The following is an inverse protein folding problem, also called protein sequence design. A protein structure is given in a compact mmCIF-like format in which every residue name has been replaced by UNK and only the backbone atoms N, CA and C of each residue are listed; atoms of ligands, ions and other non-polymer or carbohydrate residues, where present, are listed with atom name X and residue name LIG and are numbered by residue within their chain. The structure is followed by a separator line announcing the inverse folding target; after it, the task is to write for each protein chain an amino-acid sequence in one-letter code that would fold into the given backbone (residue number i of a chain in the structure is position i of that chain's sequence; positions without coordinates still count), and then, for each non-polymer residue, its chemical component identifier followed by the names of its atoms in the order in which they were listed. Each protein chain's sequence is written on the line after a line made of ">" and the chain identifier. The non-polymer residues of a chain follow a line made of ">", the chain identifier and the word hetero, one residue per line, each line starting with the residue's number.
data_IF_553874359984
#
_entry.id   IF_553874359984
#
_cell.length_a   1.000
_cell.length_b   1.000
_cell.length_c   1.000
_cell.angle_alpha   90.00
_cell.angle_beta   90.00
_cell.angle_gamma   90.00
#
_symmetry.space_group_name_H-M   'P 1'
#
loop_
_entity.id
_entity.type
_entity.pdbx_description
1 polymer ?
#
# COMPACT_ATOMS: atom_id res chain seq x y z
N UNK A 1 -24.97 -21.41 -5.34
CA UNK A 1 -23.20 -21.42 -5.38
C UNK A 1 -22.83 -22.02 -4.33
N UNK A 2 -21.67 -23.35 -4.57
CA UNK A 2 -20.96 -23.67 -3.31
C UNK A 2 -20.02 -23.12 -3.10
N UNK A 3 -19.29 -23.06 -1.56
CA UNK A 3 -18.09 -22.27 -1.23
C UNK A 3 -16.97 -23.05 -2.23
N UNK A 4 -16.77 -24.34 -2.47
CA UNK A 4 -15.45 -24.67 -3.46
C UNK A 4 -15.83 -23.93 -4.90
N UNK A 5 -17.16 -23.84 -5.39
CA UNK A 5 -17.19 -22.99 -6.15
C UNK A 5 -16.28 -21.99 -6.52
N UNK A 6 -16.44 -20.83 -5.83
CA UNK A 6 -15.78 -19.69 -4.91
C UNK A 6 -14.02 -20.09 -5.03
N UNK A 7 -14.01 -20.98 -3.96
CA UNK A 7 -12.69 -21.20 -3.99
C UNK A 7 -12.16 -21.75 -5.01
N UNK A 8 -12.30 -21.96 -6.53
CA UNK A 8 -11.96 -22.37 -7.91
C UNK A 8 -11.59 -21.23 -8.45
N UNK A 9 -12.67 -20.48 -8.33
CA UNK A 9 -12.81 -18.66 -9.60
C UNK A 9 -11.24 -18.35 -8.63
N UNK A 10 -11.56 -18.13 -7.59
CA UNK A 10 -10.42 -17.35 -6.81
C UNK A 10 -9.20 -17.78 -6.90
N UNK A 11 -8.85 -19.10 -7.29
CA UNK A 11 -7.73 -19.52 -7.59
C UNK A 11 -7.20 -19.30 -9.25
N UNK A 12 -8.25 -18.81 -9.92
CA UNK A 12 -7.89 -18.42 -11.21
C UNK A 12 -8.21 -16.68 -11.30
N UNK A 13 -8.32 -16.44 -10.10
CA UNK A 13 -8.47 -14.50 -10.42
C UNK A 13 -7.74 -13.99 -11.78
N UNK A 14 -6.41 -14.16 -11.58
CA UNK A 14 -5.35 -13.45 -12.44
C UNK A 14 -6.14 -13.37 -13.85
N UNK A 15 -6.83 -14.76 -14.66
CA UNK A 15 -7.11 -14.68 -16.01
C UNK A 15 -8.57 -14.05 -15.73
N UNK A 16 -9.30 -13.47 -14.75
CA UNK A 16 -10.12 -12.45 -14.50
C UNK A 16 -11.46 -12.86 -15.34
N UNK A 17 -12.26 -14.02 -15.31
CA UNK A 17 -13.38 -14.57 -16.55
C UNK A 17 -14.37 -14.41 -15.81
N UNK A 18 -14.30 -13.32 -14.67
CA UNK A 18 -15.68 -13.06 -13.76
C UNK A 18 -15.38 -11.98 -12.87
N UNK A 19 -16.64 -11.52 -12.50
CA UNK A 19 -16.75 -10.04 -11.53
C UNK A 19 -16.75 -10.93 -10.15
N UNK A 20 -16.18 -9.69 -9.80
CA UNK A 20 -15.66 -9.94 -8.50
C UNK A 20 -16.46 -9.54 -7.51
N UNK A 21 -17.15 -8.12 -7.34
CA UNK A 21 -18.63 -7.96 -7.04
C UNK A 21 -19.71 -8.94 -6.86
N UNK A 22 -20.17 -9.63 -8.25
CA UNK A 22 -20.88 -10.41 -8.38
C UNK A 22 -20.60 -11.59 -7.82
N UNK A 23 -19.68 -11.87 -7.28
CA UNK A 23 -18.85 -13.17 -6.74
C UNK A 23 -19.46 -12.65 -4.81
N UNK A 24 -18.53 -11.58 -4.26
CA UNK A 24 -18.78 -11.14 -3.32
C UNK A 24 -20.45 -10.97 -2.97
N UNK A 25 -21.05 -11.16 -3.69
CA UNK A 25 -22.91 -10.32 -3.38
C UNK A 25 -23.40 -11.86 -3.19
N UNK A 26 -23.13 -13.11 -4.27
CA UNK A 26 -23.42 -14.22 -3.70
C UNK A 26 -23.06 -14.59 -2.77
N UNK A 27 -21.54 -14.84 -2.05
CA UNK A 27 -21.16 -14.62 -1.55
C UNK A 27 -21.46 -14.63 0.05
N UNK A 28 -22.24 -13.29 -0.38
CA UNK A 28 -22.88 -12.38 0.94
C UNK A 28 -23.87 -13.03 1.18
N UNK A 29 -24.85 -13.77 0.07
CA UNK A 29 -26.39 -14.26 0.25
C UNK A 29 -26.12 -15.52 1.17
N UNK A 30 -25.31 -16.58 1.13
CA UNK A 30 -24.37 -17.78 1.16
C UNK A 30 -24.59 -17.39 2.80
N UNK A 31 -23.61 -16.25 2.97
CA UNK A 31 -23.64 -15.77 4.30
C UNK A 31 -24.54 -15.88 5.23
N UNK A 32 -25.41 -15.04 5.03
CA UNK A 32 -26.53 -15.22 5.47
C UNK A 32 -27.49 -16.08 6.20
N UNK A 33 -27.41 -17.14 4.77
CA UNK A 33 -27.68 -18.27 5.08
C UNK A 33 -27.33 -19.74 6.31
N UNK A 34 -25.82 -19.33 6.18
CA UNK A 34 -24.97 -19.82 7.22
C UNK A 34 -25.61 -19.33 8.61
N UNK A 35 -25.20 -17.94 8.64
CA UNK A 35 -25.70 -17.75 10.13
C UNK A 35 -26.81 -17.91 10.50
N UNK A 36 -28.06 -17.97 9.55
CA UNK A 36 -29.23 -17.93 9.81
C UNK A 36 -29.68 -19.70 10.55
N UNK A 37 -28.86 -20.83 9.79
CA UNK A 37 -28.68 -21.61 10.03
C UNK A 37 -27.72 -22.34 11.60
N UNK A 38 -27.24 -20.93 11.80
CA UNK A 38 -25.92 -21.19 12.95
C UNK A 38 -24.52 -22.19 12.71
N UNK A 39 -24.40 -21.79 11.27
CA UNK A 39 -23.50 -22.38 11.03
C UNK A 39 -21.85 -21.30 10.99
N UNK A 40 -21.57 -21.09 12.03
CA UNK A 40 -20.02 -20.00 12.38
C UNK A 40 -18.76 -20.51 11.42
N UNK A 41 -18.68 -21.84 11.47
CA UNK A 41 -17.77 -22.54 10.76
C UNK A 41 -17.86 -22.15 9.11
N UNK A 42 -18.80 -21.93 8.46
CA UNK A 42 -19.14 -21.84 7.24
C UNK A 42 -19.36 -20.48 7.05
N UNK A 43 -19.71 -19.72 7.92
CA UNK A 43 -20.11 -18.53 7.71
C UNK A 43 -18.46 -17.74 7.90
N UNK A 44 -17.44 -17.89 8.52
CA UNK A 44 -16.31 -17.91 8.88
C UNK A 44 -15.70 -17.74 7.39
N UNK A 45 -15.62 -19.28 7.40
CA UNK A 45 -14.66 -19.85 5.68
C UNK A 45 -15.34 -18.59 4.97
N UNK A 46 -16.57 -18.21 4.59
CA UNK A 46 -17.02 -17.06 3.68
C UNK A 46 -16.57 -16.01 3.52
N UNK A 47 -16.45 -15.62 5.26
CA UNK A 47 -15.58 -14.51 5.47
C UNK A 47 -14.38 -14.22 5.45
N UNK A 48 -13.33 -15.14 4.94
CA UNK A 48 -12.33 -15.43 4.54
C UNK A 48 -12.41 -14.86 2.94
N UNK A 49 -12.94 -15.92 2.38
CA UNK A 49 -13.10 -15.85 1.11
C UNK A 49 -13.55 -13.94 0.32
N UNK A 50 -14.52 -14.02 1.13
CA UNK A 50 -14.72 -12.23 0.55
C UNK A 50 -13.32 -11.10 1.08
N UNK A 51 -12.42 -11.47 2.60
CA UNK A 51 -11.25 -10.92 2.75
C UNK A 51 -10.47 -10.95 1.45
N UNK A 52 -10.13 -12.35 0.55
CA UNK A 52 -9.64 -12.48 -0.06
C UNK A 52 -10.03 -11.66 -1.54
N UNK A 53 -11.60 -11.53 -1.89
CA UNK A 53 -11.78 -10.50 -2.84
C UNK A 53 -11.66 -9.03 -2.75
N UNK A 54 -11.74 -8.57 -1.13
CA UNK A 54 -11.72 -7.09 -1.07
C UNK A 54 -10.44 -6.89 -1.44
N UNK A 55 -8.93 -7.84 -0.88
CA UNK A 55 -7.61 -7.52 -1.15
C UNK A 55 -7.45 -7.43 -2.33
N UNK A 56 -7.99 -8.39 -3.35
CA UNK A 56 -7.53 -8.01 -5.33
C UNK A 56 -8.51 -6.73 -5.57
N UNK A 57 -9.45 -6.51 -5.01
CA UNK A 57 -10.51 -5.42 -5.42
C UNK A 57 -9.56 -4.12 -5.22
N UNK A 58 -9.07 -3.76 -3.91
CA UNK A 58 -7.84 -2.90 -3.34
C UNK A 58 -6.81 -2.81 -4.33
N UNK A 59 -6.17 -3.84 -4.66
CA UNK A 59 -5.26 -4.28 -5.34
C UNK A 59 -5.30 -3.67 -6.69
N UNK A 60 -6.45 -4.11 -7.45
CA UNK A 60 -6.91 -3.17 -8.06
C UNK A 60 -7.16 -2.08 -9.24
N UNK A 61 -7.54 -1.45 -7.41
CA UNK A 61 -7.71 -0.03 -7.53
C UNK A 61 -6.84 0.66 -7.28
N UNK A 62 -5.53 0.52 -6.75
CA UNK A 62 -4.15 1.00 -6.71
C UNK A 62 -3.21 0.65 -7.64
N UNK A 63 -3.82 0.18 -8.34
CA UNK A 63 -2.90 -0.18 -9.83
C UNK A 63 -3.04 1.13 -10.42
N UNK A 64 -5.12 1.05 -10.49
CA UNK A 64 -5.02 2.14 -11.49
C UNK A 64 -5.05 3.30 -11.34
N UNK A 65 -5.35 3.73 -9.80
CA UNK A 65 -4.71 5.10 -9.45
C UNK A 65 -2.94 4.79 -9.33
N UNK A 66 -2.32 4.44 -9.54
CA UNK A 66 -1.06 4.46 -9.91
C UNK A 66 -0.68 4.54 -10.89
N UNK A 67 -1.52 3.85 -11.48
CA UNK A 67 -1.07 4.33 -13.77
C UNK A 67 -1.29 5.54 -14.07
N UNK A 68 -2.93 6.33 -13.07
CA UNK A 68 -3.41 7.38 -13.38
C UNK A 68 -2.57 8.61 -12.54
N UNK A 69 -1.68 8.64 -12.06
CA UNK A 69 -0.81 9.42 -11.02
C UNK A 69 -1.53 9.43 -10.05
N UNK A 70 -2.67 9.12 -9.21
CA UNK A 70 -3.17 9.55 -8.45
C UNK A 70 -2.38 9.36 -7.15
N UNK A 71 -1.26 9.33 -6.89
CA UNK A 71 0.30 8.80 -5.92
C UNK A 71 -0.60 8.55 -4.32
N UNK A 72 -1.23 9.53 -3.91
CA UNK A 72 -1.62 9.63 -2.26
C UNK A 72 -3.21 8.73 -2.42
N UNK A 73 -4.03 8.42 -3.14
CA UNK A 73 -5.28 7.70 -3.38
C UNK A 73 -4.61 6.43 -3.45
N UNK A 74 -3.57 5.89 -4.18
CA UNK A 74 -2.89 4.87 -4.48
C UNK A 74 -2.09 4.60 -3.15
N UNK A 75 -1.48 5.20 -2.63
CA UNK A 75 -0.62 4.56 -1.13
C UNK A 75 -1.76 3.96 -0.37
N UNK A 76 -2.67 5.41 0.06
CA UNK A 76 -3.68 4.75 1.05
C UNK A 76 -4.10 3.50 0.52
N UNK A 77 -4.16 2.75 -0.62
CA UNK A 77 -4.96 1.41 -1.11
C UNK A 77 -3.91 0.84 -0.60
N UNK A 78 -2.42 0.94 -0.95
CA UNK A 78 -1.65 0.07 -0.52
C UNK A 78 -1.55 -0.02 1.07
N UNK A 79 -1.77 0.75 1.77
CA UNK A 79 -1.39 0.53 3.06
C UNK A 79 -3.21 -0.60 3.81
N UNK A 80 -3.95 0.38 3.30
CA UNK A 80 -5.77 -0.40 3.76
C UNK A 80 -5.18 -1.98 2.95
N UNK A 81 -4.49 -2.20 1.86
CA UNK A 81 -4.20 -3.89 1.32
C UNK A 81 -3.25 -4.77 2.77
N UNK A 82 -2.24 -3.92 3.21
CA UNK A 82 -1.55 -4.52 4.33
C UNK A 82 -2.42 -4.53 5.48
N UNK A 83 -3.15 -3.86 5.96
CA UNK A 83 -4.40 -3.96 6.86
C UNK A 83 -4.92 -5.01 7.27
N UNK A 84 -6.06 -5.20 5.27
CA UNK A 84 -6.80 -6.43 5.48
C UNK A 84 -5.61 -7.86 5.30
N UNK A 85 -4.46 -7.90 4.56
CA UNK A 85 -3.64 -8.92 4.98
C UNK A 85 -3.65 -9.85 6.30
N UNK A 86 -3.38 -8.83 7.07
CA UNK A 86 -2.58 -9.02 8.04
C UNK A 86 -4.30 -9.69 8.92
N UNK A 87 -5.35 -9.33 9.00
CA UNK A 87 -6.23 -9.81 9.41
C UNK A 87 -6.43 -10.97 8.54
N UNK A 88 -6.65 -11.23 7.69
CA UNK A 88 -6.72 -12.60 6.61
C UNK A 88 -5.76 -13.86 7.53
N UNK A 89 -4.67 -12.85 7.38
CA UNK A 89 -3.34 -14.24 8.31
C UNK A 89 -3.85 -14.52 9.71
N UNK A 90 -4.57 -14.10 10.07
CA UNK A 90 -5.27 -15.03 11.47
C UNK A 90 -6.02 -15.58 11.49
N UNK A 91 -6.81 -15.96 10.03
CA UNK A 91 -7.98 -16.83 9.98
C UNK A 91 -7.20 -18.14 9.04
N UNK A 92 -6.45 -17.36 8.21
CA UNK A 92 -5.96 -18.43 6.74
C UNK A 92 -4.48 -18.98 6.97
N UNK A 93 -3.93 -20.33 6.44
CA UNK A 93 -3.83 -20.71 6.37
C UNK A 93 -2.82 -20.10 5.27
N UNK A 94 -1.52 -19.10 5.18
CA UNK A 94 -0.82 -18.44 4.18
C UNK A 94 -0.36 -19.52 2.61
N UNK A 95 -0.72 -20.21 1.51
CA UNK A 95 0.06 -20.74 0.75
C UNK A 95 0.10 -19.41 -0.15
N UNK A 96 1.55 -19.69 -0.94
CA UNK A 96 1.90 -19.11 -1.90
C UNK A 96 1.69 -18.77 -2.61
N UNK A 97 1.11 -20.00 -3.52
CA UNK A 97 0.01 -20.52 -4.82
C UNK A 97 -1.08 -20.12 -4.71
N UNK A 98 -1.77 -19.29 -3.65
CA UNK A 98 -3.13 -19.63 -3.62
C UNK A 98 -3.97 -18.19 -3.67
N UNK A 99 -4.62 -18.21 -4.55
CA UNK A 99 -4.91 -16.50 -4.66
C UNK A 99 -4.45 -15.41 -5.00
N UNK A 100 -3.03 -16.32 -5.72
CA UNK A 100 -2.58 -14.78 -6.26
C UNK A 100 -1.94 -13.51 -4.82
N UNK A 101 -2.37 -14.30 -3.69
CA UNK A 101 -1.80 -12.82 -2.50
C UNK A 101 -0.36 -13.14 -2.04
N UNK A 102 0.66 -13.48 -2.48
CA UNK A 102 1.39 -13.31 -2.06
C UNK A 102 2.49 -12.54 -3.61
N UNK A 103 2.15 -12.60 -4.42
CA UNK A 103 2.24 -11.66 -5.59
C UNK A 103 1.55 -10.05 -4.94
N UNK A 104 0.70 -10.23 -4.46
CA UNK A 104 -0.08 -8.83 -3.96
C UNK A 104 0.97 -8.63 -2.84
N UNK A 105 0.82 -8.98 -1.92
CA UNK A 105 2.04 -8.04 -0.57
C UNK A 105 3.32 -8.25 -0.69
N UNK A 106 3.78 -9.02 -1.97
CA UNK A 106 5.37 -8.40 -2.28
C UNK A 106 4.94 -6.93 -3.23
N UNK A 107 4.38 -6.85 -4.00
CA UNK A 107 4.06 -6.39 -4.72
C UNK A 107 3.65 -4.96 -3.85
N UNK A 108 3.03 -4.75 -2.69
CA UNK A 108 2.66 -3.48 -2.42
C UNK A 108 4.38 -3.24 -1.08
N UNK A 109 4.49 -4.63 -0.63
CA UNK A 109 6.04 -4.06 0.28
C UNK A 109 6.78 -3.40 -0.81
N UNK A 110 7.16 -3.63 -2.03
CA UNK A 110 7.96 -3.25 -3.02
C UNK A 110 7.70 -1.63 -3.55
N UNK A 111 6.12 -1.61 -3.80
CA UNK A 111 5.61 -0.13 -4.34
C UNK A 111 5.95 0.62 -3.08
N UNK A 112 5.93 0.31 -1.76
CA UNK A 112 6.01 1.19 -0.45
C UNK A 112 7.57 1.65 -0.38
N UNK A 113 8.76 0.72 -0.75
CA UNK A 113 9.62 1.02 -1.16
C UNK A 113 10.55 2.13 -1.41
N UNK A 114 9.54 2.33 -3.06
CA UNK A 114 10.19 2.75 -3.97
C UNK A 114 9.03 4.70 -3.70
N UNK A 115 8.66 4.49 -2.91
CA UNK A 115 7.34 5.80 -2.69
C UNK A 115 8.52 6.88 -2.11
N UNK A 116 7.94 7.84 -2.68
CA UNK A 116 8.99 8.43 -2.19
C UNK A 116 8.70 9.77 -1.02
N UNK A 117 7.88 9.63 -0.24
CA UNK A 117 7.39 9.54 1.00
C UNK A 117 8.59 9.87 2.17
N UNK A 118 8.61 10.69 2.80
CA UNK A 118 9.46 10.44 4.27
C UNK A 118 8.94 11.38 5.51
N UNK A 119 8.04 12.19 5.07
CA UNK A 119 7.21 12.93 6.82
C UNK A 119 6.13 12.30 6.80
N UNK A 120 5.68 11.97 7.83
CA UNK A 120 4.20 11.94 8.55
C UNK A 120 4.14 12.29 9.61
N UNK A 121 2.91 12.69 9.73
CA UNK A 121 2.40 12.64 10.66
C UNK A 121 1.40 11.98 12.12
N UNK A 122 2.18 11.23 12.81
CA UNK A 122 1.89 10.74 14.14
C UNK A 122 1.24 11.06 14.94
N UNK A 123 -0.36 10.80 14.91
CA UNK A 123 -0.85 11.11 16.31
C UNK A 123 -1.42 10.49 17.91
N UNK A 124 -1.10 11.50 18.51
CA UNK A 124 -1.48 10.42 20.04
C UNK A 124 -2.88 10.85 20.26
N UNK A 125 -3.98 9.62 20.26
CA UNK A 125 -5.23 9.76 20.53
C UNK A 125 -5.35 8.90 21.73
N UNK A 126 -5.80 9.74 23.09
CA UNK A 126 -6.76 8.78 24.08
C UNK A 126 -7.76 8.51 23.44
N UNK A 127 -8.16 6.96 23.45
CA UNK A 127 -9.06 6.47 23.59
C UNK A 127 -9.97 6.14 24.18
N UNK A 128 -11.42 7.16 24.54
CA UNK A 128 -11.84 7.44 25.89
C UNK A 128 -13.26 5.96 26.32
N UNK A 129 -13.86 6.19 25.03
CA UNK A 129 -15.03 5.16 25.35
C UNK A 129 -14.85 4.55 23.47
N UNK A 130 -15.03 2.92 23.52
CA UNK A 130 -15.47 1.72 22.86
C UNK A 130 -16.41 1.06 22.28
N UNK A 131 -17.32 0.64 21.70
CA UNK A 131 -17.80 -0.20 21.13
C UNK A 131 -17.21 -1.65 20.67
N UNK A 132 -17.78 -2.77 20.58
CA UNK A 132 -17.47 -4.13 19.83
C UNK A 132 -18.41 -4.39 18.70
N UNK A 133 -17.61 -4.42 17.66
CA UNK A 133 -18.26 -3.96 15.93
C UNK A 133 -19.17 -5.32 16.20
N UNK A 134 -19.31 -6.48 17.06
CA UNK A 134 -20.50 -7.17 16.63
C UNK A 134 -21.40 -7.14 17.32
N UNK A 135 -21.22 -7.09 18.91
CA UNK A 135 -22.76 -6.85 19.73
C UNK A 135 -23.28 -5.12 20.12
N UNK A 136 -22.11 -4.28 19.80
CA UNK A 136 -22.68 -3.63 20.15
C UNK A 136 -22.30 -2.90 21.56
N UNK A 137 -22.25 -3.78 22.43
CA UNK A 137 -21.62 -2.91 23.72
C UNK A 137 -20.66 -2.35 24.00
N UNK A 138 -20.79 -1.69 24.83
CA UNK A 138 -19.55 -0.36 25.57
C UNK A 138 -18.12 -1.71 26.59
N UNK A 139 -17.11 -1.53 25.61
CA UNK A 139 -16.04 -2.01 26.44
C UNK A 139 -15.33 -1.34 27.41
N UNK A 140 -14.90 -1.84 28.37
CA UNK A 140 -14.21 -1.46 29.47
C UNK A 140 -13.45 -2.85 29.89
N UNK A 141 -12.05 -2.62 30.50
CA UNK A 141 -11.48 -3.71 31.07
C UNK A 141 -12.11 -4.33 32.29
N UNK A 142 -12.74 -3.56 33.09
CA UNK A 142 -14.16 -4.19 34.14
C UNK A 142 -14.94 -4.70 33.56
N UNK A 143 -15.60 -4.20 32.54
CA UNK A 143 -16.75 -4.74 31.64
C UNK A 143 -16.78 -4.99 30.21
N UNK A 144 -16.13 -6.27 30.09
CA UNK A 144 -15.95 -7.57 29.11
C UNK A 144 -17.01 -7.16 28.06
N UNK A 145 -17.26 -7.55 26.98
CA UNK A 145 -18.36 -8.51 26.09
C UNK A 145 -17.93 -9.60 25.56
N UNK A 146 -17.07 -10.85 26.33
CA UNK A 146 -16.82 -11.86 25.82
C UNK A 146 -16.14 -11.91 24.50
N UNK A 147 -16.46 -11.26 23.27
CA UNK A 147 -15.46 -11.27 21.83
C UNK A 147 -14.36 -11.10 22.29
N UNK A 148 -13.72 -11.83 21.48
CA UNK A 148 -12.50 -11.63 21.51
C UNK A 148 -11.83 -10.73 19.83
N UNK A 149 -10.38 -9.79 19.93
CA UNK A 149 -10.53 -9.09 19.49
C UNK A 149 -9.86 -9.15 18.21
N UNK A 150 -10.18 -8.76 17.03
CA UNK A 150 -9.86 -10.08 16.05
C UNK A 150 -10.24 -11.40 15.48
N UNK A 151 -11.23 -11.61 16.06
CA UNK A 151 -11.70 -13.19 15.62
C UNK A 151 -13.15 -12.99 14.84
N UNK A 152 -13.73 -14.09 14.27
CA UNK A 152 -14.95 -13.92 13.18
C UNK A 152 -15.86 -14.65 14.14
N UNK A 153 -17.04 -13.33 14.23
CA UNK A 153 -18.31 -14.17 14.61
C UNK A 153 -19.38 -14.02 13.66
N UNK A 154 -20.28 -14.84 13.25
CA UNK A 154 -21.19 -14.64 12.24
C UNK A 154 -21.13 -14.29 10.73
N UNK A 155 -19.52 -14.80 10.76
CA UNK A 155 -19.17 -13.99 9.45
C UNK A 155 -18.49 -12.90 9.32
N UNK A 156 -18.53 -12.28 10.60
CA UNK A 156 -18.18 -10.74 10.44
C UNK A 156 -16.71 -10.62 11.65
N UNK A 157 -15.78 -9.80 11.16
CA UNK A 157 -14.84 -9.74 12.72
C UNK A 157 -14.80 -9.03 13.29
N UNK A 158 -14.31 -9.04 14.55
CA UNK A 158 -14.87 -8.57 15.73
C UNK A 158 -13.74 -7.49 15.90
N UNK A 159 -13.33 -6.08 16.01
CA UNK A 159 -12.54 -5.19 16.51
C UNK A 159 -13.76 -4.15 17.67
N UNK A 160 -12.57 -2.96 17.60
CA UNK A 160 -13.19 -1.89 18.57
C UNK A 160 -13.47 -0.68 17.91
N UNK A 161 -14.45 -0.42 18.04
CA UNK A 161 -14.96 0.93 17.13
C UNK A 161 -14.75 1.99 18.60
N UNK A 162 -13.89 3.10 18.38
CA UNK A 162 -13.94 3.90 19.22
C UNK A 162 -15.07 4.91 18.95
N UNK A 163 -15.40 5.07 19.74
CA UNK A 163 -16.95 6.04 19.64
C UNK A 163 -16.45 7.59 20.39
N UNK A 164 -15.55 7.69 21.87
CA UNK A 164 -15.18 8.74 21.76
C UNK A 164 -13.31 8.89 22.13
N UNK A 165 -12.67 10.06 21.50
CA UNK A 165 -11.50 10.06 21.89
C UNK A 165 -11.13 11.67 21.63
N UNK A 166 -9.61 11.38 22.16
CA UNK A 166 -9.18 13.08 22.25
C UNK A 166 -8.01 12.92 21.66
N UNK A 167 -7.59 13.89 20.96
CA UNK A 167 -6.31 14.25 20.40
C UNK A 167 -5.75 15.06 21.33
N UNK A 168 -4.51 14.22 21.62
CA UNK A 168 -3.37 15.10 22.58
C UNK A 168 -1.95 15.35 22.13
N UNK A 169 -1.58 14.87 20.65
CA UNK A 169 -0.68 15.41 20.33
C UNK A 169 -0.52 15.00 18.48
N UNK A 170 0.34 15.73 18.10
CA UNK A 170 0.80 15.44 16.52
C UNK A 170 2.16 15.43 16.57
N UNK A 171 2.83 14.02 16.11
CA UNK A 171 4.47 14.31 16.44
C UNK A 171 4.66 14.15 14.38
N UNK A 172 5.74 14.85 14.26
CA UNK A 172 6.40 14.36 12.61
C UNK A 172 7.54 13.35 12.56
N UNK A 173 7.38 12.27 12.14
CA UNK A 173 7.94 10.96 12.02
C UNK A 173 8.61 10.71 10.45
N UNK A 174 9.67 9.84 10.89
CA UNK A 174 10.31 9.13 9.36
C UNK A 174 9.54 8.01 9.13
N UNK A 175 9.17 7.13 10.24
CA UNK A 175 8.56 5.78 10.32
C UNK A 175 7.46 5.56 11.13
N UNK A 176 6.15 6.14 10.39
CA UNK A 176 4.78 6.28 10.76
C UNK A 176 4.09 4.61 11.30
N UNK A 177 3.33 4.33 12.62
CA UNK A 177 2.37 3.51 12.62
C UNK A 177 0.95 3.54 11.42
N UNK A 178 1.02 4.80 11.26
CA UNK A 178 -0.23 5.34 10.02
C UNK A 178 0.31 5.44 8.97
N UNK A 179 0.74 4.64 7.76
CA UNK A 179 1.03 5.57 6.56
C UNK A 179 0.98 6.14 5.99
N UNK A 180 -0.64 6.13 6.03
CA UNK A 180 -1.59 7.56 4.99
C UNK A 180 -1.32 8.54 5.94
N UNK A 181 -0.80 9.18 6.91
CA UNK A 181 -0.82 10.33 7.53
C UNK A 181 0.84 10.92 6.92
N UNK A 182 0.42 11.12 5.44
CA UNK A 182 1.63 12.08 4.82
C UNK A 182 1.35 13.63 4.55
N UNK A 183 2.83 13.99 4.84
CA UNK A 183 2.95 15.41 5.20
C UNK A 183 3.47 15.91 4.12
N UNK A 184 2.44 16.95 3.33
CA UNK A 184 2.60 17.61 1.95
C UNK A 184 2.95 19.37 2.73
N UNK A 185 3.76 19.88 1.26
CA UNK A 185 4.01 21.59 1.35
C UNK A 185 2.87 22.10 1.01
N UNK A 186 3.01 23.57 1.77
CA UNK A 186 1.84 24.59 1.41
C UNK A 186 2.25 25.24 0.33
N UNK A 187 2.04 26.10 -0.65
CA UNK A 187 2.20 27.52 -1.21
C UNK A 187 2.06 28.47 -0.37
N UNK A 188 3.41 29.25 -0.43
CA UNK A 188 3.41 30.46 0.48
C UNK A 188 2.15 31.34 -0.22
N UNK A 189 2.35 31.60 -1.60
CA UNK A 189 1.15 32.03 -2.00
C UNK A 189 -0.45 31.84 -1.73
N UNK A 190 -0.38 30.68 -2.25
CA UNK A 190 -2.25 30.73 -2.17
C UNK A 190 -2.40 29.56 -1.38
N UNK A 191 -1.77 29.48 -0.10
CA UNK A 191 -2.07 28.50 1.36
C UNK A 191 -2.78 27.32 0.89
N UNK A 192 -2.43 26.73 -0.69
CA UNK A 192 -2.86 25.07 -0.73
C UNK A 192 -1.82 24.35 -0.83
N UNK A 193 -2.25 23.07 -0.94
CA UNK A 193 -1.55 22.12 -0.23
C UNK A 193 -0.69 21.77 -1.90
N UNK A 194 0.65 21.53 -1.80
CA UNK A 194 1.83 20.97 -3.07
C UNK A 194 2.29 19.71 -2.29
N UNK A 195 1.88 18.53 -3.41
CA UNK A 195 2.53 17.54 -3.50
C UNK A 195 4.12 17.92 -3.97
N UNK A 196 5.16 18.22 -2.86
CA UNK A 196 6.36 18.09 -3.37
C UNK A 196 6.96 16.61 -3.59
N UNK A 197 6.59 15.66 -3.77
CA UNK A 197 7.62 14.41 -3.28
C UNK A 197 8.09 14.42 -5.36
N UNK A 198 8.90 13.34 -5.20
CA UNK A 198 9.40 12.76 -6.78
C UNK A 198 8.77 11.18 -7.00
N UNK A 199 7.82 11.29 -7.86
CA UNK A 199 7.28 9.61 -8.12
C UNK A 199 8.32 9.16 -9.39
N UNK A 200 9.26 9.63 -9.53
CA UNK A 200 9.62 9.39 -10.61
C UNK A 200 10.05 7.80 -10.75
N UNK A 201 10.38 6.66 -10.13
CA UNK A 201 10.74 5.85 -9.68
C UNK A 201 9.22 4.70 -9.85
N UNK A 202 8.09 5.50 -9.64
CA UNK A 202 6.73 4.73 -9.30
C UNK A 202 6.21 4.72 -10.84
N UNK A 203 6.37 6.24 -11.66
CA UNK A 203 6.41 5.95 -12.73
C UNK A 203 6.69 5.23 -13.64
N UNK A 204 8.12 5.30 -13.42
CA UNK A 204 8.90 4.48 -14.37
C UNK A 204 8.51 3.26 -14.57
N UNK A 205 8.25 2.70 -13.19
CA UNK A 205 7.69 1.15 -13.03
C UNK A 205 5.99 1.18 -13.81
N UNK A 206 5.32 1.97 -13.65
CA UNK A 206 4.07 2.04 -14.26
C UNK A 206 3.64 2.32 -15.66
N UNK A 207 4.77 2.67 -16.23
CA UNK A 207 4.80 2.80 -17.63
C UNK A 207 5.38 1.51 -18.39
N UNK A 208 5.96 1.03 -17.49
CA UNK A 208 6.07 -0.51 -18.05
C UNK A 208 5.26 -1.79 -17.34
N UNK A 209 4.48 -1.58 -16.62
CA UNK A 209 3.47 -2.38 -16.55
C UNK A 209 1.75 -2.51 -16.97
N UNK A 210 1.43 -3.10 -17.67
CA UNK A 210 0.33 -3.55 -18.23
C UNK A 210 -0.71 -4.34 -17.25
N UNK A 211 -0.58 -4.79 -16.58
CA UNK A 211 -1.77 -5.78 -15.82
C UNK A 211 -0.87 -5.33 -13.93
N UNK A 212 -2.22 -5.33 -13.46
CA UNK A 212 -1.33 -5.61 -12.08
C UNK A 212 -1.68 -6.95 -11.19
N UNK A 213 -1.49 -8.33 -12.15
CA UNK A 213 -0.76 -9.23 -12.00
C UNK A 213 0.12 -9.52 -12.49
N UNK A 214 0.78 -8.72 -13.72
CA UNK A 214 1.84 -8.87 -14.24
C UNK A 214 3.31 -8.94 -12.97
N UNK A 215 4.17 -10.10 -13.34
CA UNK A 215 4.97 -10.51 -11.98
C UNK A 215 6.56 -9.50 -12.22
N UNK A 216 6.64 -8.97 -11.38
CA UNK A 216 7.83 -8.10 -11.38
C UNK A 216 8.80 -8.04 -10.02
N UNK A 217 10.02 -7.87 -9.53
CA UNK A 217 10.86 -7.63 -8.57
C UNK A 217 11.65 -6.52 -8.80
N UNK A 218 11.60 -6.52 -7.33
CA UNK A 218 12.82 -4.54 -6.82
C UNK A 218 13.69 -5.68 -6.66
N UNK A 219 14.70 -5.19 -6.96
CA UNK A 219 16.42 -4.97 -6.20
C UNK A 219 17.04 -3.69 -5.65
N UNK A 220 17.22 -3.62 -4.59
CA UNK A 220 17.91 -2.10 -4.17
C UNK A 220 19.09 -2.22 -3.76
N UNK A 221 19.94 -1.99 -5.27
CA UNK A 221 21.70 -1.49 -5.09
C UNK A 221 21.70 0.07 -4.10
N UNK A 222 23.23 -0.29 -3.73
CA UNK A 222 23.22 0.78 -3.12
C UNK A 222 24.55 1.63 -4.30
N UNK A 223 24.23 2.61 -5.00
CA UNK A 223 25.28 3.04 -5.96
C UNK A 223 26.11 4.01 -5.34
N UNK A 224 27.17 4.46 -5.78
CA UNK A 224 28.22 5.24 -4.79
C UNK A 224 28.08 7.02 -6.10
N UNK A 225 27.74 7.53 -5.60
CA UNK A 225 27.57 9.27 -6.79
C UNK A 225 28.80 9.33 -7.01
N UNK A 226 29.50 9.64 -8.12
CA UNK A 226 30.65 9.74 -8.87
C UNK A 226 30.39 11.09 -9.06
N UNK A 227 31.87 11.39 -9.64
CA UNK A 227 31.87 12.68 -10.46
C UNK A 227 31.69 12.95 -11.74
N UNK A 228 31.98 11.20 -12.61
CA UNK A 228 31.70 11.59 -13.74
C UNK A 228 29.98 11.43 -13.82
N UNK A 229 29.36 11.26 -12.60
CA UNK A 229 27.73 11.45 -12.69
C UNK A 229 27.16 13.03 -13.53
N UNK A 230 28.51 13.99 -13.29
CA UNK A 230 28.08 15.27 -13.52
C UNK A 230 28.70 16.07 -14.58
N UNK A 231 29.40 14.89 -15.54
CA UNK A 231 30.25 15.10 -16.50
C UNK A 231 30.92 16.13 -16.32
N UNK A 232 31.92 17.24 -17.06
CA UNK A 232 32.44 17.74 -17.43
C UNK A 232 32.33 19.25 -15.98
N UNK A 233 30.96 19.27 -15.36
CA UNK A 233 30.52 19.83 -14.61
C UNK A 233 31.92 21.16 -13.83
N UNK A 234 32.18 22.15 -13.81
CA UNK A 234 32.89 22.91 -13.16
C UNK A 234 32.38 23.71 -11.73
N UNK A 235 33.34 23.19 -10.74
CA UNK A 235 33.17 23.82 -8.97
C UNK A 235 32.08 25.24 -9.14
N UNK A 236 32.43 26.44 -10.09
CA UNK A 236 31.33 27.54 -10.16
C UNK A 236 30.35 27.85 -10.76
N UNK A 237 30.26 26.59 -11.70
CA UNK A 237 29.08 26.71 -12.69
C UNK A 237 27.47 26.09 -11.66
N UNK A 238 26.45 26.55 -12.35
CA UNK A 238 25.10 26.32 -11.71
C UNK A 238 25.06 24.60 -11.85
N UNK A 239 24.45 24.36 -10.66
CA UNK A 239 24.59 22.63 -10.24
C UNK A 239 23.12 22.12 -11.27
N UNK A 240 23.40 21.24 -11.87
CA UNK A 240 22.67 20.40 -12.92
C UNK A 240 20.89 19.85 -11.70
N UNK A 241 21.11 19.51 -10.84
CA UNK A 241 20.37 19.45 -10.08
C UNK A 241 18.85 20.31 -9.70
N UNK A 242 18.38 21.59 -10.56
CA UNK A 242 17.60 22.65 -10.57
C UNK A 242 17.89 23.22 -8.83
N UNK A 243 18.91 23.35 -8.14
CA UNK A 243 19.00 24.05 -6.73
C UNK A 243 19.27 25.79 -6.96
N UNK A 244 19.84 25.70 -8.49
CA UNK A 244 20.27 27.16 -8.60
C UNK A 244 21.67 28.00 -8.20
N UNK A 245 21.99 26.64 -7.10
CA UNK A 245 23.39 26.94 -6.40
C UNK A 245 24.66 26.42 -7.45
N UNK A 246 25.83 26.75 -6.93
CA UNK A 246 27.02 26.76 -7.46
C UNK A 246 27.20 25.30 -7.02
N UNK A 247 27.85 24.54 -8.58
CA UNK A 247 28.38 22.82 -8.13
C UNK A 247 28.75 22.97 -6.68
N UNK A 248 30.15 23.12 -6.76
CA UNK A 248 31.06 23.63 -5.18
C UNK A 248 29.71 23.00 -4.04
N UNK A 249 28.56 24.31 -4.14
CA UNK A 249 28.18 24.46 -2.65
C UNK A 249 26.91 23.75 -3.24
N UNK A 250 26.62 22.66 -3.93
CA UNK A 250 25.56 21.87 -4.03
C UNK A 250 25.71 20.21 -4.26
N UNK A 251 25.30 19.50 -4.97
CA UNK A 251 25.61 17.99 -5.33
C UNK A 251 27.47 17.65 -5.06
N UNK A 252 28.18 18.64 -5.24
CA UNK A 252 29.79 18.11 -5.63
C UNK A 252 29.66 17.28 -3.66
N UNK A 253 29.16 18.02 -2.71
CA UNK A 253 29.10 17.48 -0.98
C UNK A 253 28.36 16.38 -1.14
N UNK A 254 28.15 15.92 -2.15
CA UNK A 254 27.15 13.88 -2.11
C UNK A 254 28.12 13.42 -2.52
N UNK A 255 29.11 13.60 -3.60
CA UNK A 255 30.46 12.89 -4.57
C UNK A 255 31.19 11.81 -3.09
N UNK A 256 30.98 10.93 -3.54
CA UNK A 256 31.46 9.40 -2.54
C UNK A 256 30.39 8.82 -1.51
N UNK A 257 29.25 9.76 -1.48
CA UNK A 257 28.30 9.18 -0.68
C UNK A 257 27.32 8.28 -1.29
N UNK A 258 27.01 7.19 -0.95
CA UNK A 258 25.84 6.10 -1.28
C UNK A 258 24.54 6.70 -1.79
N UNK A 259 23.80 6.26 -2.27
CA UNK A 259 22.24 6.31 -2.46
C UNK A 259 21.53 4.60 -2.81
N UNK A 260 19.89 4.14 -2.59
CA UNK A 260 19.61 3.44 -3.02
C UNK A 260 19.51 3.33 -4.59
N UNK A 261 19.95 2.69 -5.76
CA UNK A 261 19.04 2.33 -7.14
C UNK A 261 18.02 0.98 -7.03
N UNK A 262 17.32 1.60 -7.29
CA UNK A 262 16.33 0.94 -7.51
C UNK A 262 15.90 0.04 -8.99
N UNK A 263 16.31 -1.76 -9.03
CA UNK A 263 16.26 -2.11 -9.93
C UNK A 263 14.92 -3.03 -10.32
N UNK A 264 13.99 -3.27 -11.48
CA UNK A 264 13.16 -3.50 -11.74
C UNK A 264 13.33 -5.15 -12.44
N UNK A 265 12.96 -5.94 -12.02
CA UNK A 265 12.91 -7.40 -12.86
C UNK A 265 11.53 -8.06 -13.10
N UNK A 266 10.85 -7.77 -14.73
CA UNK A 266 9.97 -8.02 -15.09
C UNK A 266 10.16 -9.83 -15.68
N UNK A 267 9.27 -10.21 -15.27
CA UNK A 267 9.29 -11.49 -16.06
C UNK A 267 8.57 -12.08 -17.54
N UNK A 268 7.59 -11.56 -17.52
CA UNK A 268 6.92 -11.23 -19.12
C UNK A 268 6.86 -9.47 -19.40
N UNK A 269 8.16 -9.46 -19.82
CA UNK A 269 8.26 -7.65 -19.77
C UNK A 269 7.51 -7.73 -21.17
N UNK A 270 6.34 -6.62 -21.61
CA UNK A 270 6.26 -6.39 -22.94
C UNK A 270 7.35 -5.59 -23.57
N UNK A 271 8.63 -5.27 -22.83
CA UNK A 271 9.51 -5.14 -23.21
C UNK A 271 10.51 -4.68 -22.23
N UNK A 272 12.04 -5.62 -22.53
CA UNK A 272 13.32 -5.71 -22.18
C UNK A 272 13.63 -5.25 -20.54
N UNK A 273 13.94 -5.97 -19.84
CA UNK A 273 14.64 -6.00 -18.02
C UNK A 273 15.05 -3.93 -17.92
N UNK A 274 14.47 -3.48 -17.31
CA UNK A 274 14.34 -1.89 -16.82
C UNK A 274 15.13 -1.63 -16.30
N UNK A 275 16.47 -0.61 -16.25
CA UNK A 275 16.87 0.15 -15.01
C UNK A 275 16.67 1.22 -14.83
N UNK A 276 15.70 1.42 -13.73
CA UNK A 276 15.29 2.85 -13.69
C UNK A 276 16.55 4.09 -12.75
N UNK A 277 17.08 4.70 -13.83
CA UNK A 277 17.72 6.31 -13.87
C UNK A 277 17.31 7.07 -12.91
N UNK A 278 17.42 6.81 -11.60
CA UNK A 278 17.41 7.64 -10.05
C UNK A 278 18.36 9.10 -10.84
N UNK A 279 18.37 9.84 -11.46
CA UNK A 279 19.17 10.99 -11.79
C UNK A 279 18.23 11.96 -12.75
N UNK A 280 17.20 12.36 -12.44
CA UNK A 280 16.32 13.44 -13.62
C UNK A 280 17.48 14.40 -13.39
N UNK A 281 18.44 14.44 -14.67
CA UNK A 281 18.79 15.73 -15.05
C UNK A 281 17.78 16.04 -16.46
N UNK A 282 17.12 17.10 -15.56
CA UNK A 282 16.26 18.19 -16.74
C UNK A 282 16.99 18.69 -17.56
N UNK A 283 17.07 18.19 -18.92
CA UNK A 283 17.54 19.32 -19.41
C UNK A 283 16.20 20.04 -20.16
N UNK A 284 15.96 21.32 -20.24
CA UNK A 284 15.27 22.26 -20.08
C UNK A 284 16.01 23.38 -21.10
N UNK A 285 16.07 23.30 -22.53
CA UNK A 285 15.54 24.60 -23.50
C UNK A 285 16.89 25.57 -22.76
#
# INVERSE_FOLDING_TARGET
>A
MKIEDAQKQLNLIQNQTFSLDDLNNKLQSLKLDCVTADNQSQAKEIWILQTIIQIHIEYRSAFNLLKNKKYYDGWRQLEQIEIITSRLKKHFQYDKEQYCLWHIEKSVKNLQVIFPYKIFASTEILKKKKKCSVCDKEVSIRKPCGHITGEIYDGEMCYRIVTEAEIMGISLVENPGNKYSVMFLKDETTDEEIDQYDYTSVDYLFDHLESPYEEWNLEVLQMKIRKENYGNLGRNEKCTCGSNKKFKKCCSNSIGKYYPHYKFVLKNPSKKMILANTLKIKANS
#
